data_IF_515238397094
#
_entry.id   IF_515238397094
#
_cell.length_a   1.000
_cell.length_b   1.000
_cell.length_c   1.000
_cell.angle_alpha   90.00
_cell.angle_beta   90.00
_cell.angle_gamma   90.00
#
_symmetry.space_group_name_H-M   'P 1'
#
loop_
_entity.id
_entity.type
_entity.pdbx_description
1 polymer ?
#
# COMPACT_ATOMS: atom_id res chain seq x y z
N UNK A 1 3.25 6.69 -58.10
CA UNK A 1 2.29 7.17 -57.06
C UNK A 1 1.51 5.64 -56.84
N UNK A 2 1.43 5.09 -55.58
CA UNK A 2 0.04 4.11 -54.98
C UNK A 2 0.09 3.54 -53.56
N UNK A 3 -0.33 3.94 -52.70
CA UNK A 3 -0.84 3.67 -51.80
C UNK A 3 -0.85 2.34 -51.19
N UNK A 4 -0.96 1.50 -50.41
CA UNK A 4 -1.55 0.40 -50.03
C UNK A 4 -2.20 0.45 -48.95
N UNK A 5 -3.81 0.19 -48.86
CA UNK A 5 -5.07 0.27 -48.13
C UNK A 5 -5.34 0.05 -46.54
N UNK A 6 -6.12 0.79 -45.80
CA UNK A 6 -6.40 0.08 -44.64
C UNK A 6 -7.66 -0.25 -44.96
N UNK A 7 -7.84 -1.69 -45.08
CA UNK A 7 -9.05 -2.37 -44.77
C UNK A 7 -8.74 -3.90 -44.30
N UNK A 8 -7.70 -3.93 -43.19
CA UNK A 8 -7.41 -5.38 -42.73
C UNK A 8 -7.80 -5.90 -41.41
N UNK A 9 -8.87 -4.26 -40.74
CA UNK A 9 -9.03 -5.14 -39.35
C UNK A 9 -10.53 -5.41 -38.76
N UNK A 10 -11.49 -4.89 -39.93
CA UNK A 10 -12.82 -4.63 -39.33
C UNK A 10 -13.38 -5.90 -40.31
N UNK A 11 -13.19 -6.45 -41.05
CA UNK A 11 -13.51 -7.39 -41.75
C UNK A 11 -14.01 -9.21 -41.30
N UNK A 12 -12.65 -9.33 -40.42
CA UNK A 12 -12.85 -10.22 -40.25
C UNK A 12 -13.89 -10.53 -38.88
N UNK A 13 -14.47 -9.55 -38.20
CA UNK A 13 -15.64 -10.08 -37.22
C UNK A 13 -16.91 -10.30 -37.74
N UNK A 14 -17.03 -9.87 -39.45
CA UNK A 14 -18.10 -10.31 -40.58
C UNK A 14 -18.49 -11.67 -40.63
N UNK A 15 -18.02 -12.45 -40.42
CA UNK A 15 -17.79 -13.58 -41.11
C UNK A 15 -17.98 -14.68 -40.49
N UNK A 16 -18.26 -15.04 -39.08
CA UNK A 16 -18.73 -16.45 -38.96
C UNK A 16 -20.46 -16.64 -38.52
N UNK A 17 -21.18 -16.93 -39.45
CA UNK A 17 -22.70 -17.47 -39.33
C UNK A 17 -22.58 -18.64 -39.77
N UNK A 18 -22.30 -19.35 -39.67
CA UNK A 18 -22.69 -20.96 -40.18
C UNK A 18 -23.63 -21.56 -39.51
N UNK A 19 -25.19 -21.69 -39.95
CA UNK A 19 -26.25 -21.47 -39.60
C UNK A 19 -25.96 -23.56 -39.51
N UNK A 20 -26.47 -24.65 -38.89
CA UNK A 20 -26.08 -26.21 -38.69
C UNK A 20 -27.33 -26.37 -38.19
N UNK A 21 -28.56 -27.56 -38.75
CA UNK A 21 -29.56 -27.82 -38.49
C UNK A 21 -29.25 -28.37 -37.42
N UNK A 22 -30.73 -28.04 -36.51
CA UNK A 22 -30.72 -28.40 -35.18
C UNK A 22 -31.40 -29.68 -35.30
N UNK A 23 -30.53 -30.70 -34.22
CA UNK A 23 -30.50 -32.20 -33.61
C UNK A 23 -30.93 -31.49 -32.05
N UNK A 24 -32.35 -31.93 -31.79
CA UNK A 24 -32.68 -31.64 -30.22
C UNK A 24 -31.82 -32.37 -29.37
N UNK A 25 -30.94 -31.63 -28.37
CA UNK A 25 -30.17 -31.97 -27.14
C UNK A 25 -30.47 -30.84 -26.59
N UNK A 26 -31.31 -31.11 -25.16
CA UNK A 26 -32.01 -30.44 -24.11
C UNK A 26 -31.23 -29.67 -23.69
N UNK A 27 -31.31 -28.20 -23.83
CA UNK A 27 -31.37 -26.95 -23.19
C UNK A 27 -31.09 -27.02 -21.74
N UNK A 28 -30.05 -27.61 -21.02
CA UNK A 28 -29.75 -27.13 -19.72
C UNK A 28 -28.54 -25.84 -20.18
N UNK A 29 -29.33 -25.21 -19.98
CA UNK A 29 -28.31 -24.02 -19.58
C UNK A 29 -27.05 -24.24 -18.80
N UNK A 30 -26.08 -24.81 -19.08
CA UNK A 30 -24.86 -24.58 -18.20
C UNK A 30 -24.73 -23.47 -17.36
N UNK A 31 -25.27 -23.03 -16.58
CA UNK A 31 -24.63 -21.43 -15.56
C UNK A 31 -23.51 -22.33 -15.64
N UNK A 32 -22.39 -21.33 -16.63
CA UNK A 32 -20.96 -21.50 -16.07
C UNK A 32 -20.98 -21.02 -14.82
N UNK A 33 -20.91 -22.22 -13.79
CA UNK A 33 -20.65 -22.25 -12.33
C UNK A 33 -18.29 -21.50 -12.49
N UNK A 34 -18.27 -21.14 -11.97
CA UNK A 34 -17.37 -20.67 -11.59
C UNK A 34 -16.23 -20.94 -11.06
N UNK A 35 -14.98 -21.60 -11.60
CA UNK A 35 -14.22 -22.67 -10.68
C UNK A 35 -13.49 -22.05 -9.67
N UNK A 36 -13.44 -23.03 -8.65
CA UNK A 36 -12.91 -22.71 -7.49
C UNK A 36 -11.74 -21.48 -7.59
N UNK A 37 -10.87 -21.88 -8.62
CA UNK A 37 -9.87 -21.27 -8.56
C UNK A 37 -9.87 -19.54 -9.00
N UNK A 38 -11.30 -19.26 -9.87
CA UNK A 38 -11.59 -18.40 -10.18
C UNK A 38 -12.44 -17.51 -8.93
N UNK A 39 -12.87 -17.94 -8.37
CA UNK A 39 -13.98 -17.55 -6.74
C UNK A 39 -12.56 -16.81 -5.91
N UNK A 40 -11.30 -17.90 -5.96
CA UNK A 40 -10.68 -17.63 -5.21
C UNK A 40 -10.08 -16.29 -5.63
N UNK A 41 -9.71 -16.32 -7.40
CA UNK A 41 -9.03 -15.37 -7.54
C UNK A 41 -9.89 -13.97 -7.24
N UNK A 42 -10.91 -13.82 -7.85
CA UNK A 42 -12.21 -13.05 -6.92
C UNK A 42 -12.29 -12.49 -5.89
N UNK A 43 -12.24 -12.90 -4.62
CA UNK A 43 -12.26 -13.00 -3.68
C UNK A 43 -11.46 -11.98 -3.11
N UNK A 44 -12.22 -11.18 -1.82
CA UNK A 44 -11.19 -10.30 -1.33
C UNK A 44 -9.93 -11.03 -0.22
N UNK A 45 -9.23 -10.40 -0.24
CA UNK A 45 -7.59 -11.07 0.31
C UNK A 45 -8.50 -11.18 2.02
N UNK A 46 -7.91 -12.07 2.62
CA UNK A 46 -8.20 -12.58 3.57
C UNK A 46 -8.55 -11.19 5.37
N UNK A 47 -9.22 -11.07 5.87
CA UNK A 47 -9.33 -10.16 6.88
C UNK A 47 -8.49 -10.50 7.55
N UNK A 48 -7.84 -9.52 8.46
CA UNK A 48 -6.60 -9.45 8.52
C UNK A 48 -6.12 -8.47 9.36
N UNK A 49 -6.80 -8.24 10.30
CA UNK A 49 -6.67 -7.09 10.95
C UNK A 49 -5.58 -7.01 12.18
N UNK A 50 -5.28 -5.46 12.29
CA UNK A 50 -4.11 -5.66 13.10
C UNK A 50 -4.27 -6.24 14.74
N UNK A 51 -2.87 -6.81 15.32
CA UNK A 51 -3.30 -7.71 16.51
C UNK A 51 -2.51 -6.83 17.50
N UNK A 52 -2.89 -6.95 18.49
CA UNK A 52 -1.92 -6.46 20.01
C UNK A 52 -0.52 -6.72 19.85
N UNK A 53 -0.56 -8.35 20.07
CA UNK A 53 0.86 -9.03 20.28
C UNK A 53 1.40 -9.27 18.80
N UNK A 54 1.42 -8.28 18.10
CA UNK A 54 2.30 -9.05 16.89
C UNK A 54 3.64 -8.78 16.67
N UNK A 55 4.40 -9.76 15.95
CA UNK A 55 5.46 -10.08 15.82
C UNK A 55 5.88 -10.19 14.24
N UNK A 56 6.93 -9.09 14.01
CA UNK A 56 7.19 -9.07 12.73
C UNK A 56 8.02 -10.15 11.69
N UNK A 57 7.12 -10.30 10.77
CA UNK A 57 7.64 -11.69 9.78
C UNK A 57 8.94 -11.18 8.64
N UNK A 58 9.11 -10.21 8.94
CA UNK A 58 10.01 -9.45 7.79
C UNK A 58 11.14 -8.79 8.88
N UNK A 59 10.60 -7.65 9.35
CA UNK A 59 12.03 -6.83 9.84
C UNK A 59 12.47 -7.76 11.44
N UNK A 60 13.64 -7.50 11.67
CA UNK A 60 14.49 -7.83 12.51
C UNK A 60 14.21 -6.93 13.74
N UNK A 61 14.00 -7.68 15.32
CA UNK A 61 14.08 -6.62 16.39
C UNK A 61 14.73 -4.99 16.01
N UNK A 62 15.78 -5.07 15.82
CA UNK A 62 16.26 -3.45 15.57
C UNK A 62 15.54 -2.67 14.57
N UNK A 63 15.03 -3.17 13.56
CA UNK A 63 14.44 -2.49 12.03
C UNK A 63 13.19 -2.39 12.82
N UNK A 64 12.41 -3.27 13.49
CA UNK A 64 10.84 -3.15 13.93
C UNK A 64 11.05 -2.27 14.68
N UNK A 65 12.09 -2.03 15.77
CA UNK A 65 11.95 -0.45 16.65
C UNK A 65 12.32 0.52 15.70
N UNK A 66 12.61 0.86 14.38
CA UNK A 66 13.08 2.32 13.51
C UNK A 66 11.80 2.06 13.28
N UNK A 67 10.99 1.05 12.49
CA UNK A 67 9.25 1.46 11.84
C UNK A 67 8.35 2.01 12.99
N UNK A 68 8.72 1.19 14.21
CA UNK A 68 7.72 1.83 15.20
C UNK A 68 7.97 3.51 15.86
N UNK A 69 8.97 3.36 15.59
CA UNK A 69 9.93 5.30 16.12
C UNK A 69 9.33 6.27 14.78
N UNK A 70 9.61 5.27 13.99
CA UNK A 70 9.24 6.44 12.34
C UNK A 70 7.61 6.60 12.03
N UNK A 71 7.48 5.37 12.23
CA UNK A 71 5.37 5.67 12.51
C UNK A 71 4.96 6.46 13.72
N UNK A 72 5.76 6.77 14.64
CA UNK A 72 4.80 7.67 15.48
C UNK A 72 5.28 8.79 15.41
N UNK A 73 6.78 8.90 14.56
CA UNK A 73 6.58 10.53 13.95
C UNK A 73 5.99 11.01 13.19
N UNK A 74 6.13 10.30 12.27
CA UNK A 74 4.62 10.60 11.04
C UNK A 74 3.67 11.03 11.70
N UNK A 75 3.30 10.07 12.19
CA UNK A 75 1.69 10.14 12.80
C UNK A 75 1.87 9.93 14.67
N UNK A 76 2.02 11.28 15.31
CA UNK A 76 1.80 10.85 16.76
C UNK A 76 0.26 10.42 17.37
N UNK A 77 0.13 10.28 18.21
CA UNK A 77 -1.05 10.22 19.18
C UNK A 77 -1.44 12.10 19.68
N UNK A 78 -2.41 12.89 19.39
CA UNK A 78 -2.94 13.83 19.88
C UNK A 78 -4.26 13.81 19.74
N UNK A 79 -4.63 15.54 20.14
CA UNK A 79 -5.81 15.60 20.48
C UNK A 79 -7.10 15.24 19.57
N UNK A 80 -6.47 15.40 17.90
CA UNK A 80 -6.97 15.19 16.75
C UNK A 80 -7.66 13.41 16.30
N UNK A 81 -6.46 12.77 16.85
CA UNK A 81 -6.57 11.70 16.32
C UNK A 81 -5.78 10.58 17.08
N UNK A 82 -5.99 9.08 16.51
CA UNK A 82 -5.11 8.04 17.34
C UNK A 82 -3.95 8.11 16.36
N UNK A 83 -2.59 7.04 17.24
CA UNK A 83 -1.24 7.11 16.25
C UNK A 83 -1.29 6.55 15.59
N UNK A 84 -0.11 6.02 14.25
CA UNK A 84 0.41 5.16 13.63
C UNK A 84 0.05 4.02 14.41
N UNK A 85 1.27 3.98 15.49
CA UNK A 85 1.44 2.50 16.30
C UNK A 85 -0.02 2.09 16.30
N UNK A 86 -0.52 2.92 17.30
CA UNK A 86 -2.27 2.04 17.87
C UNK A 86 -2.63 2.16 17.20
N UNK A 87 -2.63 2.50 15.73
CA UNK A 87 -3.74 1.75 14.43
C UNK A 87 -2.94 0.71 13.54
N UNK A 88 -2.23 0.09 14.45
CA UNK A 88 -1.06 -0.96 14.20
C UNK A 88 -0.59 -0.95 12.63
N UNK A 89 -0.12 0.58 12.11
CA UNK A 89 0.72 0.64 10.91
C UNK A 89 1.96 0.09 10.68
N UNK A 90 2.81 0.00 11.51
CA UNK A 90 3.73 -0.86 11.47
C UNK A 90 3.89 -2.21 11.06
N UNK A 91 2.61 -3.10 11.74
CA UNK A 91 1.73 -4.40 11.01
C UNK A 91 1.18 -4.52 9.69
N UNK A 92 1.09 -3.51 9.21
CA UNK A 92 0.65 -3.15 8.27
C UNK A 92 2.29 -3.05 7.04
N UNK A 93 2.74 -2.61 7.17
CA UNK A 93 4.53 -2.18 6.28
C UNK A 93 4.40 -3.67 6.86
N UNK A 94 4.80 -4.08 7.69
CA UNK A 94 5.49 -5.41 7.90
C UNK A 94 5.44 -6.42 6.61
N UNK A 95 3.78 -6.54 6.93
CA UNK A 95 3.46 -7.67 6.10
C UNK A 95 2.78 -7.05 4.65
N UNK A 96 3.10 -5.88 4.15
CA UNK A 96 2.68 -5.63 2.91
C UNK A 96 4.48 -6.13 2.49
N UNK A 97 5.27 -6.13 3.15
CA UNK A 97 6.29 -6.65 2.82
C UNK A 97 6.61 -8.14 2.52
N UNK A 98 5.75 -8.46 3.17
CA UNK A 98 5.88 -9.94 2.87
C UNK A 98 4.94 -10.05 1.50
N UNK A 99 4.18 -9.85 0.98
CA UNK A 99 3.70 -10.19 -0.30
C UNK A 99 4.22 -9.92 -1.34
N UNK A 100 4.08 -9.68 -2.56
CA UNK A 100 4.34 -9.67 -3.98
C UNK A 100 4.65 -8.13 -4.09
N UNK A 101 3.89 -7.37 -3.44
CA UNK A 101 4.53 -5.84 -3.11
C UNK A 101 6.21 -5.87 -2.74
N UNK A 102 6.02 -6.46 -1.44
CA UNK A 102 7.66 -6.80 -1.23
C UNK A 102 9.22 -6.79 -2.06
N UNK A 103 8.44 -7.70 -3.04
CA UNK A 103 9.63 -8.69 -3.96
C UNK A 103 9.28 -7.90 -5.23
N UNK A 104 8.23 -6.65 -5.42
CA UNK A 104 7.99 -6.03 -6.78
C UNK A 104 7.50 -6.87 -8.00
N UNK A 105 7.23 -8.04 -7.41
CA UNK A 105 6.64 -8.49 -8.53
C UNK A 105 5.79 -8.35 -9.75
N UNK A 106 4.85 -7.03 -9.63
CA UNK A 106 4.10 -6.75 -10.16
C UNK A 106 4.55 -5.44 -11.21
N UNK A 107 6.24 -5.14 -10.63
CA UNK A 107 6.67 -4.22 -11.01
C UNK A 107 7.50 -4.35 -12.30
N UNK A 108 8.03 -3.12 -13.48
CA UNK A 108 8.87 -3.75 -14.53
C UNK A 108 10.73 -3.48 -13.48
N UNK A 109 11.25 -4.29 -13.21
CA UNK A 109 12.49 -4.73 -12.42
C UNK A 109 13.60 -4.21 -13.85
N UNK A 110 13.57 -4.34 -14.74
CA UNK A 110 14.32 -4.54 -16.09
C UNK A 110 15.27 -3.22 -16.23
N UNK A 111 16.52 -3.44 -16.32
CA UNK A 111 17.43 -1.55 -16.67
C UNK A 111 17.02 -1.55 -18.08
N UNK A 112 17.74 -0.81 -18.10
CA UNK A 112 18.78 0.11 -17.55
C UNK A 112 17.91 0.96 -16.49
N UNK A 113 18.75 0.98 -15.25
CA UNK A 113 18.15 1.97 -14.38
C UNK A 113 19.02 3.08 -14.18
N UNK A 114 18.62 4.03 -15.09
CA UNK A 114 18.89 5.47 -15.05
C UNK A 114 18.49 6.77 -14.10
N UNK A 115 19.49 7.45 -13.75
CA UNK A 115 18.50 8.75 -12.55
C UNK A 115 17.81 9.67 -13.61
N UNK A 116 16.71 9.35 -13.29
CA UNK A 116 15.12 10.04 -14.08
C UNK A 116 14.98 11.10 -13.43
N UNK A 117 13.92 12.08 -13.87
CA UNK A 117 13.70 13.11 -13.16
C UNK A 117 12.48 12.06 -12.42
N UNK A 118 12.00 13.13 -10.83
CA UNK A 118 10.80 12.27 -9.88
C UNK A 118 9.42 12.30 -10.67
N UNK A 119 9.21 12.65 -11.75
CA UNK A 119 7.89 12.39 -12.88
C UNK A 119 7.78 10.72 -13.09
N UNK A 120 9.03 10.49 -13.78
CA UNK A 120 9.30 9.13 -13.65
C UNK A 120 8.91 8.07 -12.92
N UNK A 121 8.60 8.26 -11.72
CA UNK A 121 7.93 7.32 -10.83
C UNK A 121 9.19 6.55 -10.41
N UNK A 122 9.32 5.50 -10.10
CA UNK A 122 10.44 4.58 -9.46
C UNK A 122 11.41 4.14 -10.61
N UNK A 123 12.46 4.30 -10.01
CA UNK A 123 13.66 4.16 -10.46
C UNK A 123 15.05 3.36 -10.29
N UNK A 124 14.55 2.93 -9.31
CA UNK A 124 15.64 1.75 -8.22
C UNK A 124 15.20 0.91 -9.20
N UNK A 125 16.49 -0.06 -9.39
CA UNK A 125 16.67 -1.93 -8.92
C UNK A 125 16.49 -2.02 -7.88
N UNK A 126 16.04 -1.98 -6.88
CA UNK A 126 15.57 -2.43 -5.51
C UNK A 126 14.13 -2.06 -5.51
N UNK A 127 14.16 -3.58 -4.55
CA UNK A 127 12.68 -4.01 -4.16
C UNK A 127 12.51 -3.06 -3.30
N UNK A 128 11.18 -3.52 -3.05
CA UNK A 128 10.88 -2.77 -1.89
C UNK A 128 11.32 -3.21 -0.02
N UNK A 129 11.59 -4.06 -0.84
CA UNK A 129 12.40 -4.96 0.77
C UNK A 129 13.27 -4.78 0.87
N UNK A 130 14.51 -4.03 -0.15
CA UNK A 130 15.84 -4.15 -0.26
C UNK A 130 15.73 -2.32 -0.07
N UNK A 131 14.49 -1.50 -0.45
CA UNK A 131 14.71 -0.59 0.22
C UNK A 131 14.24 0.13 1.42
N UNK A 132 13.53 -0.48 2.13
CA UNK A 132 13.32 -1.02 3.54
C UNK A 132 15.17 -1.33 4.43
N UNK A 133 15.45 -2.53 4.03
CA UNK A 133 16.93 -3.04 4.62
C UNK A 133 17.95 -2.16 4.44
N UNK A 134 18.38 -1.44 3.05
CA UNK A 134 19.48 -0.47 3.25
C UNK A 134 19.11 0.76 3.86
N UNK A 135 18.03 1.67 3.62
CA UNK A 135 16.96 2.69 3.98
C UNK A 135 17.16 2.51 5.30
N UNK A 136 16.66 1.83 6.00
CA UNK A 136 17.18 1.81 7.78
C UNK A 136 18.55 1.21 8.17
N UNK A 137 19.02 0.62 7.76
CA UNK A 137 20.73 1.05 7.38
C UNK A 137 21.44 1.78 7.57
N UNK A 138 21.11 2.60 6.65
CA UNK A 138 21.84 3.82 6.24
C UNK A 138 21.44 5.29 7.44
N UNK A 139 20.13 4.75 7.51
CA UNK A 139 19.40 6.21 8.46
C UNK A 139 20.53 5.67 9.93
N UNK A 140 20.74 4.33 10.53
CA UNK A 140 20.87 4.58 11.42
C UNK A 140 22.53 4.41 11.79
N UNK A 141 22.98 3.89 10.70
CA UNK A 141 24.72 3.86 10.21
C UNK A 141 24.88 5.59 10.32
N UNK A 142 24.19 6.61 10.25
CA UNK A 142 24.26 8.07 10.16
C UNK A 142 24.17 8.34 11.42
N UNK A 143 22.71 8.30 11.94
CA UNK A 143 22.36 8.27 13.50
C UNK A 143 23.58 7.72 14.17
N UNK A 144 24.73 6.56 14.39
CA UNK A 144 24.91 6.63 14.94
C UNK A 144 26.40 7.14 15.17
N UNK A 145 26.70 7.58 13.82
CA UNK A 145 27.85 8.68 13.63
C UNK A 145 27.57 9.98 14.58
N UNK A 146 26.26 10.19 14.47
CA UNK A 146 26.33 12.06 14.52
C UNK A 146 25.46 12.07 16.01
N UNK A 147 25.01 10.68 16.54
CA UNK A 147 24.19 11.16 17.82
C UNK A 147 25.46 10.09 18.92
N UNK A 148 26.28 9.91 19.30
CA UNK A 148 27.03 9.28 20.11
C UNK A 148 26.60 7.90 20.29
N UNK A 149 26.75 7.20 18.98
CA UNK A 149 26.45 5.69 19.05
C UNK A 149 24.74 4.96 19.10
N UNK A 150 23.89 6.19 18.55
CA UNK A 150 22.53 5.65 18.89
C UNK A 150 21.83 5.57 17.77
N UNK A 151 21.63 4.52 17.40
CA UNK A 151 20.12 4.07 16.30
C UNK A 151 19.53 5.13 16.19
N UNK A 152 18.52 5.17 14.93
CA UNK A 152 17.64 6.16 14.85
C UNK A 152 16.59 5.74 16.35
N UNK A 153 16.12 4.43 16.52
CA UNK A 153 15.10 4.13 17.71
C UNK A 153 15.19 4.66 18.77
N UNK A 154 16.26 4.67 18.96
CA UNK A 154 17.42 4.94 20.45
C UNK A 154 17.33 6.64 20.95
N UNK A 155 16.96 7.66 19.53
CA UNK A 155 17.11 8.82 20.00
C UNK A 155 16.27 9.32 20.38
N UNK A 156 16.07 10.53 21.00
CA UNK A 156 14.56 10.94 21.76
C UNK A 156 13.75 11.72 20.78
N UNK A 157 12.66 11.39 21.11
CA UNK A 157 11.47 12.03 20.06
C UNK A 157 11.31 13.74 19.44
N UNK A 158 12.21 14.77 19.86
CA UNK A 158 12.46 15.82 19.13
C UNK A 158 13.48 15.59 17.97
N UNK A 159 14.84 14.61 18.69
CA UNK A 159 16.12 14.82 17.45
C UNK A 159 15.27 13.91 16.37
N UNK A 160 14.35 12.52 16.84
CA UNK A 160 14.02 12.11 15.61
C UNK A 160 13.00 12.99 14.83
N UNK A 161 11.91 13.28 15.21
CA UNK A 161 10.92 14.36 14.12
C UNK A 161 12.47 15.02 13.57
N UNK A 162 12.91 15.59 14.30
CA UNK A 162 14.36 17.08 13.53
C UNK A 162 15.13 16.13 12.48
N UNK A 163 15.36 14.93 12.85
CA UNK A 163 16.64 14.18 11.85
C UNK A 163 15.05 13.88 10.14
N UNK A 164 14.17 13.64 10.69
CA UNK A 164 13.77 12.86 9.46
C UNK A 164 13.15 14.12 8.75
N UNK A 165 12.60 15.32 8.89
CA UNK A 165 12.50 16.78 8.67
C UNK A 165 13.78 17.05 7.75
N UNK A 166 15.15 16.64 7.97
CA UNK A 166 16.14 16.86 7.34
C UNK A 166 16.33 15.88 6.57
N UNK A 167 16.08 14.60 6.34
CA UNK A 167 16.07 13.34 5.41
C UNK A 167 14.66 14.06 4.59
N UNK A 168 13.36 14.35 5.06
CA UNK A 168 12.74 15.10 3.57
C UNK A 168 13.07 16.46 3.05
N UNK A 169 13.22 17.24 4.05
CA UNK A 169 14.64 18.10 3.60
C UNK A 169 15.03 18.31 1.86
N UNK A 170 15.98 16.99 2.39
CA UNK A 170 17.34 16.32 1.35
C UNK A 170 18.63 17.37 1.79
N UNK A 171 18.55 17.66 3.08
CA UNK A 171 20.09 18.38 3.86
C UNK A 171 20.85 17.20 4.00
N UNK A 172 20.24 15.86 4.78
CA UNK A 172 21.13 14.71 4.65
C UNK A 172 22.18 14.22 3.14
N UNK A 173 23.70 14.72 3.25
CA UNK A 173 24.40 13.76 2.54
C UNK A 173 24.42 12.66 2.69
N UNK A 174 24.17 11.84 1.74
CA UNK A 174 23.74 10.18 1.94
C UNK A 174 24.33 9.30 0.40
N UNK A 175 24.77 8.03 0.57
CA UNK A 175 25.07 7.07 -0.67
C UNK A 175 23.97 6.15 -1.17
N UNK A 176 23.21 6.31 -0.53
CA UNK A 176 22.21 5.34 -0.40
C UNK A 176 20.25 6.03 -1.26
N UNK A 177 20.53 7.63 -0.76
CA UNK A 177 19.29 8.22 -0.99
C UNK A 177 18.78 8.08 -0.34
N UNK A 178 18.37 8.52 1.31
CA UNK A 178 17.61 8.63 2.33
C UNK A 178 16.34 9.14 1.98
N UNK A 179 16.06 10.50 1.47
CA UNK A 179 15.01 10.94 1.29
C UNK A 179 14.51 9.93 0.33
N UNK A 180 14.45 9.70 -0.87
CA UNK A 180 13.89 8.70 -1.92
C UNK A 180 12.91 7.65 -1.36
N UNK A 181 14.29 7.04 0.03
CA UNK A 181 13.56 5.81 0.46
C UNK A 181 12.18 6.56 1.74
N UNK A 182 12.43 7.68 2.31
CA UNK A 182 11.55 8.55 3.26
C UNK A 182 10.23 8.34 2.63
N UNK A 183 10.44 8.88 1.29
CA UNK A 183 9.03 10.00 1.01
C UNK A 183 8.24 9.12 -0.47
N UNK A 184 9.14 7.75 -0.77
CA UNK A 184 8.60 7.17 -1.70
C UNK A 184 8.48 5.50 -1.40
N UNK A 185 8.73 5.49 0.23
CA UNK A 185 8.55 3.79 0.80
C UNK A 185 7.80 4.42 2.47
N UNK A 186 8.44 5.02 3.14
CA UNK A 186 8.28 5.28 5.01
C UNK A 186 6.77 5.80 4.85
N UNK A 187 6.92 6.89 4.15
CA UNK A 187 5.75 7.69 4.83
C UNK A 187 4.72 7.55 3.91
N UNK A 188 5.18 6.85 2.78
CA UNK A 188 4.02 6.48 1.52
C UNK A 188 2.72 5.17 1.80
N UNK A 189 3.84 4.04 2.29
CA UNK A 189 2.98 2.93 3.46
C UNK A 189 2.63 3.02 4.77
N UNK A 190 3.17 4.45 5.53
CA UNK A 190 2.34 5.03 6.40
C UNK A 190 1.46 5.52 6.15
N UNK A 191 1.41 6.21 5.19
CA UNK A 191 -0.04 6.80 5.23
C UNK A 191 -1.06 5.49 4.35
N UNK A 192 -0.69 4.81 3.36
CA UNK A 192 -1.35 3.86 3.13
C UNK A 192 -1.95 2.93 4.56
N UNK A 193 -1.03 2.30 5.14
CA UNK A 193 -1.28 1.76 6.39
C UNK A 193 -2.48 2.18 7.46
N UNK A 194 -2.29 3.76 7.52
CA UNK A 194 -3.14 4.58 8.42
C UNK A 194 -4.53 4.90 7.96
N UNK A 195 -4.42 5.09 7.01
CA UNK A 195 -6.05 4.76 5.70
C UNK A 195 -6.64 4.07 5.23
N UNK A 196 -5.84 3.29 4.81
CA UNK A 196 -6.33 1.77 4.29
C UNK A 196 -7.15 1.36 5.23
N UNK A 197 -8.03 0.10 4.41
CA UNK A 197 -9.18 -0.89 5.48
C UNK A 197 -8.37 -1.20 6.21
N UNK A 198 -8.82 -1.57 7.43
CA UNK A 198 -8.06 -2.28 8.60
C UNK A 198 -7.86 -3.92 8.46
N UNK A 199 -8.76 -4.35 7.05
CA UNK A 199 -8.59 -5.96 6.59
C UNK A 199 -6.96 -6.48 6.34
N UNK A 200 -6.07 -4.93 6.01
CA UNK A 200 -4.62 -5.10 5.72
C UNK A 200 -3.75 -5.00 6.72
N UNK A 201 -4.66 -4.83 8.35
CA UNK A 201 -3.12 -4.43 9.14
C UNK A 201 -2.97 -3.54 9.86
N UNK A 202 -3.60 -2.49 9.40
CA UNK A 202 -3.26 -1.13 9.83
C UNK A 202 -4.52 -0.80 9.94
N UNK A 203 -5.09 0.66 10.50
CA UNK A 203 -6.13 1.62 10.70
C UNK A 203 -7.02 0.64 11.14
N UNK A 204 -6.94 0.58 12.60
CA UNK A 204 -7.42 -0.64 13.40
C UNK A 204 -8.48 0.02 14.02
N UNK A 205 -9.22 -0.66 13.93
CA UNK A 205 -10.68 -0.73 14.04
C UNK A 205 -11.74 0.94 13.34
N UNK A 206 -10.88 1.03 12.32
CA UNK A 206 -11.30 2.16 11.50
C UNK A 206 -11.23 3.37 12.03
N UNK A 207 -10.04 3.55 13.55
CA UNK A 207 -9.74 4.85 13.63
C UNK A 207 -9.70 5.79 13.54
N UNK A 208 -8.49 6.01 12.01
CA UNK A 208 -8.47 6.92 11.23
C UNK A 208 -9.56 7.21 10.38
N UNK A 209 -10.51 6.27 10.13
CA UNK A 209 -11.87 6.73 9.01
C UNK A 209 -12.65 7.76 10.68
N UNK A 210 -12.93 7.38 11.53
CA UNK A 210 -13.60 7.76 12.45
C UNK A 210 -13.03 9.30 12.77
N UNK A 211 -11.93 9.22 12.73
CA UNK A 211 -11.34 10.86 12.95
C UNK A 211 -11.71 11.76 11.77
N UNK A 212 -11.53 10.76 10.60
CA UNK A 212 -12.25 12.10 9.55
C UNK A 212 -13.39 12.17 9.08
N UNK A 213 -14.07 11.52 9.67
CA UNK A 213 -15.16 11.10 9.35
C UNK A 213 -15.82 10.31 7.93
N UNK A 214 -15.28 9.11 7.53
CA UNK A 214 -14.97 8.60 6.35
C UNK A 214 -15.93 7.40 6.75
N UNK A 215 -17.30 7.10 5.88
CA UNK A 215 -18.14 5.97 5.90
C UNK A 215 -17.41 4.85 5.45
N UNK A 216 -16.33 4.34 5.03
CA UNK A 216 -15.96 3.13 4.64
C UNK A 216 -16.43 2.45 3.82
N UNK A 217 -16.33 1.23 3.57
CA UNK A 217 -17.07 0.48 2.41
C UNK A 217 -18.66 0.91 2.21
N UNK A 218 -19.52 1.59 2.50
CA UNK A 218 -20.88 1.91 2.62
C UNK A 218 -21.30 1.90 1.30
N UNK A 219 -22.30 1.05 0.67
CA UNK A 219 -22.74 0.96 -0.68
C UNK A 219 -24.18 2.55 -0.74
N UNK A 220 -24.58 2.86 0.26
CA UNK A 220 -25.72 3.47 0.33
C UNK A 220 -25.14 4.78 0.64
N UNK A 221 -24.10 5.73 0.80
CA UNK A 221 -23.24 7.06 1.13
C UNK A 221 -23.80 7.53 -0.64
N UNK A 222 -23.91 7.47 -1.43
CA UNK A 222 -24.19 8.01 -2.97
C UNK A 222 -24.99 9.33 -2.30
N UNK A 223 -26.25 9.20 -1.99
CA UNK A 223 -26.92 9.98 -1.36
C UNK A 223 -26.46 10.86 -0.91
N UNK A 224 -25.99 10.86 0.19
CA UNK A 224 -25.24 11.75 1.75
C UNK A 224 -23.93 12.94 0.61
N UNK A 225 -23.65 12.38 -0.16
CA UNK A 225 -22.69 13.15 -1.08
C UNK A 225 -22.60 14.47 -1.51
N UNK A 226 -23.79 15.26 -1.95
CA UNK A 226 -24.24 16.25 -1.89
C UNK A 226 -24.49 17.09 -0.49
N UNK A 227 -24.51 16.68 0.89
CA UNK A 227 -24.82 17.16 1.78
C UNK A 227 -23.78 18.16 2.69
N UNK A 228 -24.04 19.35 2.81
CA UNK A 228 -23.16 19.43 3.61
C UNK A 228 -22.94 19.17 5.23
N UNK A 229 -22.95 17.84 5.43
CA UNK A 229 -23.64 17.53 6.71
C UNK A 229 -22.91 16.04 7.22
N UNK A 230 -22.21 16.03 8.33
CA UNK A 230 -21.29 14.90 8.71
C UNK A 230 -22.17 13.67 8.29
N UNK A 231 -21.75 12.30 7.87
CA UNK A 231 -22.71 11.24 7.73
C UNK A 231 -22.55 10.71 8.84
N UNK A 232 -24.17 10.00 9.54
CA UNK A 232 -25.02 9.79 10.38
C UNK A 232 -24.68 8.67 11.87
N UNK A 233 -23.62 7.21 10.39
CA UNK A 233 -23.37 5.86 10.57
C UNK A 233 -21.89 6.15 11.03
N UNK A 234 -21.00 5.22 11.94
CA UNK A 234 -19.60 4.87 12.25
C UNK A 234 -19.41 3.61 10.54
N UNK A 235 -17.73 4.16 10.61
CA UNK A 235 -17.35 3.20 9.17
C UNK A 235 -17.56 1.55 8.93
N UNK A 236 -17.88 1.37 7.90
CA UNK A 236 -17.93 0.01 7.47
C UNK A 236 -16.67 -0.38 6.81
N UNK A 237 -15.63 -1.69 7.50
CA UNK A 237 -14.89 -2.21 6.66
C UNK A 237 -15.12 -2.71 5.35
N UNK A 238 -14.55 -3.48 4.90
CA UNK A 238 -14.93 -3.87 3.43
C UNK A 238 -15.40 -5.51 3.72
N UNK A 239 -15.18 -6.02 4.89
CA UNK A 239 -15.81 -7.46 5.40
C UNK A 239 -17.43 -7.13 6.11
N UNK A 240 -17.44 -5.88 6.38
CA UNK A 240 -18.84 -5.61 6.69
C UNK A 240 -18.44 -5.59 8.81
N UNK A 241 -17.62 -5.55 9.31
CA UNK A 241 -17.08 -4.73 10.33
C UNK A 241 -17.69 -3.79 10.47
N UNK A 242 -18.55 -2.90 11.64
CA UNK A 242 -18.71 -1.89 12.41
C UNK A 242 -17.69 -1.24 13.36
N UNK A 243 -17.59 -0.08 13.01
CA UNK A 243 -16.77 0.98 13.77
C UNK A 243 -17.72 1.80 14.95
#
# INVERSE_FOLDING_TARGET
MTSPDKAGRRSFLKGSIAIVPVAAVGTASAVLRPTADEIKRSAPPPDTPAQQHYQPGYFTPDEWAFVNAACDCLIPKDQVGPGAVELGVPQYIDRQLQTGYGDASRWYMHGPFQKGAPEFGYQSKLTPKEQYRLGIRAIDAYCKAHFSGKSFAQLEKAQQVAFLKDVEGGKIQDDFNMKSFFSGFLLKNTMEGYFGDPMYGGNKDMGSWKMIGYPGARADYVEWVSESKPYPYGPVSQYGKRG
#
